data_IF_813843104671
#
_entry.id   IF_813843104671
#
_cell.length_a   1.000
_cell.length_b   1.000
_cell.length_c   1.000
_cell.angle_alpha   90.00
_cell.angle_beta   90.00
_cell.angle_gamma   90.00
#
_symmetry.space_group_name_H-M   'P 1'
#
loop_
_entity.id
_entity.type
_entity.pdbx_description
1 polymer ?
#
# COMPACT_ATOMS: atom_id res chain seq x y z
N UNK A 1 -6.71 -18.59 -5.21
CA UNK A 1 -5.43 -19.38 -5.31
C UNK A 1 -4.35 -19.72 -4.66
N UNK A 2 -4.04 -20.10 -3.84
CA UNK A 2 -2.51 -19.78 -3.40
C UNK A 2 -1.78 -19.88 -4.29
N UNK A 3 -0.92 -18.24 -4.16
CA UNK A 3 0.28 -18.21 -5.58
C UNK A 3 1.33 -18.63 -4.90
N UNK A 4 2.20 -19.90 -5.78
CA UNK A 4 2.92 -20.86 -5.51
C UNK A 4 4.20 -20.11 -4.59
N UNK A 5 4.96 -20.59 -3.52
CA UNK A 5 6.39 -20.26 -3.24
C UNK A 5 7.43 -19.98 -3.92
N UNK A 6 7.20 -20.78 -5.23
CA UNK A 6 7.62 -21.19 -6.38
C UNK A 6 7.80 -20.91 -7.76
N UNK A 7 7.99 -20.38 -8.68
CA UNK A 7 7.37 -20.20 -10.02
C UNK A 7 8.49 -21.22 -10.89
N UNK A 8 7.99 -22.10 -12.31
CA UNK A 8 8.27 -22.76 -13.14
C UNK A 8 7.97 -22.18 -14.42
N UNK A 9 9.79 -22.05 -14.54
CA UNK A 9 10.38 -21.31 -16.04
C UNK A 9 10.24 -22.67 -17.38
N UNK A 10 9.65 -22.50 -18.32
CA UNK A 10 9.49 -23.07 -19.21
C UNK A 10 8.91 -22.73 -20.30
N UNK A 11 9.47 -23.55 -21.49
CA UNK A 11 8.92 -23.28 -22.93
C UNK A 11 7.27 -23.84 -23.09
N UNK A 12 6.79 -24.32 -22.11
CA UNK A 12 5.83 -24.89 -22.07
C UNK A 12 4.08 -23.73 -21.64
N UNK A 13 3.21 -24.04 -22.34
CA UNK A 13 2.31 -22.48 -21.82
C UNK A 13 1.77 -22.63 -20.78
N UNK A 14 1.98 -24.00 -19.90
CA UNK A 14 1.63 -24.47 -18.55
C UNK A 14 2.44 -23.65 -17.47
N UNK A 15 3.96 -23.02 -17.93
CA UNK A 15 4.70 -22.28 -16.92
C UNK A 15 4.25 -21.18 -16.68
N UNK A 16 4.96 -20.55 -15.29
CA UNK A 16 4.96 -19.17 -14.59
C UNK A 16 5.27 -18.35 -15.75
N UNK A 17 6.72 -18.82 -16.05
CA UNK A 17 7.54 -17.47 -16.97
C UNK A 17 7.54 -18.37 -18.18
N UNK A 18 7.04 -18.17 -19.39
CA UNK A 18 6.78 -18.93 -20.88
C UNK A 18 8.17 -18.49 -21.64
N UNK A 19 9.37 -18.99 -21.91
CA UNK A 19 10.37 -18.78 -22.76
C UNK A 19 9.92 -19.47 -23.90
N UNK A 20 9.69 -18.78 -25.00
CA UNK A 20 9.39 -18.99 -26.43
C UNK A 20 10.72 -18.93 -27.64
N UNK A 21 11.90 -20.45 -26.74
CA UNK A 21 13.04 -20.46 -27.19
C UNK A 21 13.21 -21.92 -27.19
N UNK A 22 13.31 -22.63 -28.44
CA UNK A 22 13.41 -23.85 -28.79
C UNK A 22 14.26 -24.41 -27.82
N UNK A 23 15.69 -24.56 -27.70
CA UNK A 23 16.41 -24.71 -26.49
C UNK A 23 15.60 -24.60 -25.13
N UNK A 24 14.84 -24.14 -24.94
CA UNK A 24 14.36 -24.05 -23.30
C UNK A 24 13.15 -25.66 -23.53
N UNK A 25 13.46 -26.55 -22.76
CA UNK A 25 12.38 -27.35 -22.07
C UNK A 25 11.08 -27.10 -21.71
N UNK A 26 10.13 -28.13 -21.92
CA UNK A 26 8.88 -27.35 -21.59
C UNK A 26 8.49 -27.18 -20.29
N UNK A 27 9.12 -27.83 -19.07
CA UNK A 27 9.72 -26.93 -18.02
C UNK A 27 10.82 -27.09 -17.33
N UNK A 28 11.64 -26.28 -17.66
CA UNK A 28 13.21 -25.94 -17.63
C UNK A 28 13.51 -26.19 -16.22
N UNK A 29 12.87 -25.02 -15.32
CA UNK A 29 13.67 -25.08 -14.45
C UNK A 29 12.60 -24.62 -13.35
N UNK A 30 13.08 -24.43 -12.09
CA UNK A 30 12.20 -23.56 -10.36
C UNK A 30 13.17 -22.39 -10.06
N UNK A 31 12.31 -21.40 -10.00
CA UNK A 31 12.83 -20.53 -8.83
C UNK A 31 12.16 -20.61 -8.01
N UNK A 32 12.77 -20.15 -6.90
CA UNK A 32 12.04 -19.98 -5.17
C UNK A 32 13.11 -19.11 -4.43
N UNK A 33 12.10 -18.70 -3.71
CA UNK A 33 12.93 -17.88 -2.15
C UNK A 33 13.14 -18.35 -1.32
N UNK A 34 14.91 -18.42 -0.71
CA UNK A 34 15.70 -18.98 0.30
C UNK A 34 16.16 -17.72 0.46
N UNK A 35 15.54 -17.30 2.08
CA UNK A 35 15.50 -16.34 2.29
C UNK A 35 15.70 -14.72 1.66
N UNK A 36 17.01 -14.29 1.71
CA UNK A 36 17.88 -13.17 0.53
C UNK A 36 17.58 -13.15 -0.73
N UNK A 37 17.75 -14.41 -1.18
CA UNK A 37 17.99 -15.22 -1.95
C UNK A 37 16.97 -16.35 -3.46
N UNK A 38 17.29 -16.01 -4.48
CA UNK A 38 16.56 -16.52 -5.56
C UNK A 38 17.46 -18.19 -5.83
N UNK A 39 16.59 -19.03 -5.11
CA UNK A 39 17.19 -20.96 -5.66
C UNK A 39 17.13 -20.92 -6.89
N UNK A 40 17.53 -21.51 -7.84
CA UNK A 40 17.11 -21.79 -9.21
C UNK A 40 17.78 -22.97 -9.31
N UNK A 41 16.92 -24.36 -9.92
CA UNK A 41 16.79 -25.19 -9.45
C UNK A 41 16.38 -25.94 -10.95
N UNK A 42 17.51 -26.31 -11.93
CA UNK A 42 17.17 -26.75 -13.42
C UNK A 42 16.16 -28.67 -13.04
N UNK A 43 15.56 -29.06 -13.58
CA UNK A 43 14.11 -29.68 -13.93
C UNK A 43 15.13 -31.12 -14.37
N UNK A 44 15.76 -31.15 -15.12
CA UNK A 44 16.52 -31.93 -16.01
C UNK A 44 16.17 -31.37 -17.30
N UNK A 45 16.79 -30.40 -17.51
CA UNK A 45 16.66 -29.73 -18.93
C UNK A 45 17.47 -30.34 -19.63
N UNK A 46 17.17 -29.93 -21.67
CA UNK A 46 18.44 -31.04 -22.20
C UNK A 46 19.28 -30.05 -22.35
N UNK A 47 19.20 -28.61 -22.18
CA UNK A 47 20.55 -27.72 -22.41
C UNK A 47 20.94 -27.28 -21.65
N UNK A 48 20.66 -27.51 -20.26
CA UNK A 48 20.51 -27.33 -19.11
C UNK A 48 20.22 -25.65 -18.50
N UNK A 49 20.44 -25.23 -17.64
CA UNK A 49 20.55 -24.13 -16.87
C UNK A 49 21.77 -23.47 -16.36
N UNK A 50 21.80 -22.30 -16.42
CA UNK A 50 23.26 -21.69 -16.44
C UNK A 50 23.35 -20.20 -15.37
N UNK A 51 24.44 -20.02 -15.33
CA UNK A 51 24.26 -18.80 -13.76
C UNK A 51 25.50 -17.89 -14.38
N UNK A 52 25.93 -16.99 -14.63
CA UNK A 52 26.96 -15.97 -14.81
C UNK A 52 28.06 -16.90 -15.51
N UNK A 53 27.48 -17.70 -17.27
CA UNK A 53 27.63 -18.61 -17.73
C UNK A 53 28.53 -20.03 -17.98
N UNK A 54 27.75 -20.20 -15.89
CA UNK A 54 28.57 -21.81 -15.75
C UNK A 54 27.06 -22.35 -16.04
N UNK A 55 27.36 -23.96 -16.14
CA UNK A 55 25.84 -24.40 -15.88
C UNK A 55 25.94 -24.89 -14.73
N UNK A 56 24.62 -24.92 -14.11
CA UNK A 56 24.25 -25.62 -13.05
C UNK A 56 23.33 -26.41 -12.89
N UNK A 57 22.82 -27.34 -11.70
CA UNK A 57 21.77 -27.94 -11.37
C UNK A 57 21.39 -27.16 -10.12
N UNK A 58 21.72 -26.74 -8.96
CA UNK A 58 21.27 -25.62 -8.40
C UNK A 58 22.11 -24.67 -7.64
N UNK A 59 21.76 -23.60 -7.96
CA UNK A 59 22.19 -22.18 -8.01
C UNK A 59 21.59 -20.97 -6.87
N UNK A 60 22.33 -20.43 -6.35
CA UNK A 60 21.40 -19.65 -5.44
C UNK A 60 21.79 -18.14 -6.23
N UNK A 61 21.09 -17.45 -7.02
CA UNK A 61 21.23 -15.98 -7.50
C UNK A 61 20.63 -15.12 -6.67
N UNK A 62 21.18 -13.68 -7.27
CA UNK A 62 20.43 -12.62 -6.50
C UNK A 62 19.82 -11.70 -8.22
N UNK A 63 18.55 -11.35 -7.85
CA UNK A 63 17.97 -10.36 -8.97
C UNK A 63 19.37 -9.96 -9.55
N UNK A 64 19.54 -9.25 -11.11
CA UNK A 64 20.54 -9.10 -11.94
C UNK A 64 21.27 -9.76 -12.25
N UNK A 65 21.67 -11.08 -11.36
CA UNK A 65 22.25 -12.24 -12.12
C UNK A 65 22.50 -12.59 -13.36
N UNK A 66 23.46 -12.62 -14.35
CA UNK A 66 23.16 -13.17 -15.60
C UNK A 66 22.67 -14.75 -15.36
N UNK A 67 21.17 -14.95 -16.38
CA UNK A 67 20.67 -16.78 -16.22
C UNK A 67 20.14 -17.18 -17.53
N UNK A 68 20.31 -17.93 -17.93
CA UNK A 68 20.10 -18.04 -18.77
C UNK A 68 19.63 -19.99 -18.54
N UNK A 69 18.53 -20.22 -19.51
CA UNK A 69 17.93 -21.60 -19.85
C UNK A 69 18.11 -21.85 -20.92
N UNK A 70 18.67 -22.58 -21.60
CA UNK A 70 19.24 -23.41 -22.50
C UNK A 70 19.86 -21.94 -23.39
N UNK A 71 19.75 -21.59 -24.40
CA UNK A 71 20.23 -20.39 -24.94
C UNK A 71 19.08 -19.18 -25.10
N UNK A 72 17.93 -19.28 -24.03
CA UNK A 72 17.48 -18.49 -23.77
C UNK A 72 17.85 -17.48 -22.32
N UNK A 73 18.10 -16.27 -22.54
CA UNK A 73 18.18 -14.93 -21.34
C UNK A 73 17.29 -14.64 -20.88
N UNK A 74 17.24 -15.26 -19.70
CA UNK A 74 16.07 -14.12 -18.41
C UNK A 74 15.88 -13.32 -18.54
N UNK A 75 15.39 -12.55 -19.17
CA UNK A 75 15.35 -10.83 -18.55
C UNK A 75 14.48 -10.63 -16.66
N UNK A 76 15.30 -10.09 -16.18
CA UNK A 76 14.74 -9.93 -15.17
C UNK A 76 13.11 -8.51 -14.55
N UNK A 77 13.35 -7.94 -16.26
CA UNK A 77 12.04 -6.73 -15.81
C UNK A 77 11.18 -7.74 -16.50
N UNK A 78 11.16 -8.88 -17.00
CA UNK A 78 9.76 -9.41 -17.53
C UNK A 78 8.31 -9.32 -16.82
N UNK A 79 7.30 -8.80 -17.38
CA UNK A 79 6.04 -9.28 -16.26
C UNK A 79 5.93 -10.46 -15.32
N UNK A 80 6.13 -11.54 -16.24
CA UNK A 80 5.47 -12.93 -15.20
C UNK A 80 6.82 -13.36 -14.21
N UNK A 81 7.75 -12.42 -14.07
CA UNK A 81 8.75 -12.76 -12.99
C UNK A 81 8.47 -11.06 -11.71
N UNK A 82 7.53 -10.26 -11.83
CA UNK A 82 6.94 -8.96 -11.24
C UNK A 82 6.42 -9.58 -9.36
N UNK A 83 5.49 -10.70 -9.72
CA UNK A 83 4.76 -11.37 -8.72
C UNK A 83 5.38 -12.05 -7.54
N UNK A 84 6.56 -12.87 -8.27
CA UNK A 84 7.41 -13.83 -7.78
C UNK A 84 8.17 -13.07 -6.90
N UNK A 85 8.71 -12.06 -7.43
CA UNK A 85 9.97 -10.81 -7.26
C UNK A 85 9.60 -9.87 -5.73
N UNK A 86 8.33 -9.75 -5.93
CA UNK A 86 7.23 -8.96 -4.84
C UNK A 86 7.19 -9.40 -4.25
N UNK A 87 6.90 -11.05 -3.94
CA UNK A 87 6.72 -11.66 -2.79
C UNK A 87 7.90 -12.13 -2.02
N UNK A 88 9.05 -12.18 -2.27
CA UNK A 88 10.21 -12.73 -1.63
C UNK A 88 11.53 -11.51 -1.17
N UNK A 89 10.73 -9.66 -1.26
CA UNK A 89 11.78 -8.62 -1.17
C UNK A 89 11.44 -8.68 0.41
N UNK A 90 11.62 -9.66 1.29
CA UNK A 90 11.50 -9.33 2.66
C UNK A 90 12.91 -8.95 2.93
N UNK A 91 12.82 -7.12 3.27
CA UNK A 91 13.42 -6.35 3.77
C UNK A 91 14.69 -5.49 2.85
N UNK A 92 15.54 -6.06 2.57
CA UNK A 92 16.69 -5.34 2.01
C UNK A 92 16.97 -6.32 0.28
N UNK A 93 16.97 -5.86 -0.74
CA UNK A 93 17.37 -6.18 -1.83
C UNK A 93 18.78 -5.54 -2.27
N UNK A 94 19.66 -6.87 -2.81
CA UNK A 94 21.11 -6.38 -3.15
C UNK A 94 21.53 -6.42 -4.26
N UNK A 95 22.14 -5.56 -4.79
CA UNK A 95 22.58 -5.67 -6.01
C UNK A 95 23.44 -6.80 -6.51
N UNK A 96 23.02 -7.16 -7.73
CA UNK A 96 23.81 -8.22 -8.18
C UNK A 96 25.32 -8.05 -8.99
N UNK A 97 26.16 -8.18 -8.05
CA UNK A 97 27.53 -8.24 -8.21
C UNK A 97 27.72 -9.39 -9.51
N UNK A 98 27.69 -8.62 -10.60
CA UNK A 98 28.25 -8.73 -11.97
C UNK A 98 27.72 -8.21 -12.87
N UNK A 99 26.77 -6.87 -13.13
CA UNK A 99 26.64 -6.03 -13.94
C UNK A 99 28.19 -5.59 -14.39
N UNK A 100 28.69 -5.74 -15.53
CA UNK A 100 29.77 -5.02 -15.93
C UNK A 100 29.75 -3.49 -16.27
N UNK A 101 30.16 -2.63 -15.50
CA UNK A 101 29.91 -1.30 -15.78
C UNK A 101 28.53 -1.01 -14.88
N UNK A 102 29.26 -0.15 -13.31
CA UNK A 102 28.23 0.91 -12.57
C UNK A 102 26.53 0.53 -12.69
N UNK A 103 26.04 -0.43 -12.86
CA UNK A 103 24.67 -0.70 -13.00
C UNK A 103 24.17 -0.91 -11.98
N UNK A 104 23.12 -1.15 -11.59
CA UNK A 104 22.44 -1.94 -10.47
C UNK A 104 20.50 -2.29 -10.56
N UNK A 105 20.12 -3.37 -10.44
CA UNK A 105 18.37 -3.56 -10.51
C UNK A 105 18.10 -3.42 -8.81
N UNK A 106 17.67 -2.68 -8.84
CA UNK A 106 16.50 -2.54 -8.36
C UNK A 106 15.48 -4.13 -7.80
N UNK A 107 15.51 -4.79 -6.33
CA UNK A 107 14.80 -6.17 -6.21
C UNK A 107 13.73 -5.58 -5.65
N UNK A 108 12.79 -4.48 -5.02
CA UNK A 108 12.20 -3.85 -4.71
C UNK A 108 10.92 -3.89 -6.16
N UNK A 109 11.61 -2.88 -7.21
CA UNK A 109 10.41 -2.76 -8.19
C UNK A 109 11.14 -3.24 -9.30
N UNK A 110 12.14 -3.73 -10.01
CA UNK A 110 12.73 -4.24 -11.22
C UNK A 110 13.48 -3.44 -11.77
N UNK A 111 13.29 -1.90 -11.76
CA UNK A 111 13.81 -0.98 -12.24
C UNK A 111 15.57 -0.68 -12.02
N UNK A 112 15.91 -0.95 -13.57
CA UNK A 112 17.80 -0.39 -13.75
C UNK A 112 17.92 0.79 -13.21
N UNK A 113 19.28 0.85 -13.01
CA UNK A 113 19.81 2.35 -12.18
C UNK A 113 21.12 2.22 -12.76
N UNK A 114 22.15 3.06 -12.70
CA UNK A 114 23.64 3.61 -12.40
C UNK A 114 24.08 3.89 -11.21
N UNK A 115 24.85 2.97 -10.45
CA UNK A 115 25.79 3.33 -9.28
C UNK A 115 26.59 4.72 -9.57
N UNK A 116 26.22 5.70 -8.96
CA UNK A 116 26.97 7.20 -8.89
C UNK A 116 28.56 6.84 -9.36
N UNK A 117 29.41 7.75 -9.63
CA UNK A 117 30.27 7.69 -10.22
C UNK A 117 31.49 7.44 -8.54
N UNK A 118 32.30 6.55 -9.09
CA UNK A 118 33.31 6.32 -8.08
C UNK A 118 32.58 5.82 -6.58
N UNK A 119 31.44 5.11 -6.86
CA UNK A 119 30.49 4.62 -5.76
C UNK A 119 30.35 2.87 -5.97
N UNK A 120 31.10 2.38 -4.84
CA UNK A 120 31.66 0.71 -5.25
C UNK A 120 30.60 -0.13 -3.86
N UNK A 121 30.36 0.42 -2.90
CA UNK A 121 29.98 -0.07 -1.70
C UNK A 121 28.71 1.10 -1.12
N UNK A 122 27.69 0.66 0.14
CA UNK A 122 26.93 1.49 0.92
C UNK A 122 25.44 1.39 0.36
N UNK A 123 24.55 2.38 1.07
CA UNK A 123 23.58 2.52 0.35
C UNK A 123 22.69 3.37 -0.73
N UNK A 124 22.21 2.73 -1.26
CA UNK A 124 21.65 3.74 -2.61
C UNK A 124 20.32 4.32 -2.58
N UNK A 125 19.43 5.00 -2.82
CA UNK A 125 18.28 5.36 -3.53
C UNK A 125 17.76 4.69 -4.85
N UNK A 126 16.78 3.73 -4.97
CA UNK A 126 16.13 3.62 -6.41
C UNK A 126 15.72 4.62 -6.70
N UNK A 127 16.16 5.15 -7.93
CA UNK A 127 15.62 6.57 -8.45
C UNK A 127 13.88 6.61 -9.22
N UNK A 128 13.96 5.14 -9.04
CA UNK A 128 12.01 4.70 -9.26
C UNK A 128 11.25 4.34 -8.33
N UNK A 129 11.65 4.07 -7.18
CA UNK A 129 10.78 3.39 -6.24
C UNK A 129 11.19 3.81 -4.89
N UNK A 130 12.06 4.76 -4.57
CA UNK A 130 12.69 5.38 -3.84
C UNK A 130 13.56 4.32 -2.24
N UNK A 131 13.38 2.84 -2.67
CA UNK A 131 13.61 2.29 -1.50
C UNK A 131 15.37 2.23 -1.39
N UNK A 132 15.73 1.99 -0.61
CA UNK A 132 16.99 2.05 0.12
C UNK A 132 17.67 0.96 -0.53
N UNK A 133 18.60 0.79 -1.25
CA UNK A 133 19.37 -0.49 -1.69
C UNK A 133 20.91 -0.47 -1.17
N UNK A 134 20.87 -1.31 -0.49
CA UNK A 134 22.26 -1.62 0.04
C UNK A 134 22.98 -2.36 -0.89
N UNK A 135 24.29 -1.65 -1.41
CA UNK A 135 25.25 -2.25 -2.35
C UNK A 135 26.28 -2.68 -1.45
N UNK A 136 27.06 -3.86 -1.89
CA UNK A 136 28.24 -4.51 -1.24
C UNK A 136 27.78 -5.66 -0.14
N UNK A 137 29.12 -6.57 0.20
CA UNK A 137 28.80 -7.78 1.28
C UNK A 137 29.13 -6.73 3.12
N UNK A 138 27.57 -7.56 3.37
CA UNK A 138 27.81 -7.18 5.38
C UNK A 138 29.29 -8.01 5.56
N UNK A 139 30.41 -6.67 5.62
CA UNK A 139 31.16 -7.54 6.96
C UNK A 139 30.74 -8.37 7.71
N UNK A 140 31.47 -8.88 8.21
CA UNK A 140 30.68 -10.59 9.03
C UNK A 140 30.38 -10.02 10.42
N UNK A 141 29.25 -10.70 10.76
CA UNK A 141 28.78 -10.30 12.09
C UNK A 141 27.80 -11.27 12.39
N UNK A 142 27.92 -12.63 11.88
CA UNK A 142 27.05 -13.48 12.84
C UNK A 142 27.58 -13.93 14.15
N UNK A 143 28.82 -13.62 14.86
CA UNK A 143 29.61 -13.91 15.85
C UNK A 143 29.38 -13.36 17.09
N UNK A 144 28.60 -12.39 16.83
CA UNK A 144 28.61 -11.34 18.33
C UNK A 144 26.86 -11.37 19.21
N UNK A 145 26.23 -11.78 17.94
CA UNK A 145 24.66 -12.32 18.76
C UNK A 145 24.89 -13.54 19.32
N UNK A 146 25.58 -14.07 19.16
CA UNK A 146 25.59 -15.56 20.22
C UNK A 146 26.41 -15.23 21.28
N UNK A 147 27.54 -14.52 21.34
CA UNK A 147 28.41 -14.10 22.23
C UNK A 147 27.97 -13.14 23.13
N UNK A 148 27.08 -12.52 22.73
CA UNK A 148 25.93 -11.53 23.20
C UNK A 148 24.83 -12.47 23.89
N UNK A 149 24.55 -12.95 23.31
CA UNK A 149 23.74 -14.00 23.79
C UNK A 149 23.50 -15.10 25.04
N UNK A 150 24.90 -15.35 25.09
CA UNK A 150 25.56 -16.45 25.89
C UNK A 150 25.85 -15.84 27.11
N UNK A 151 26.50 -14.57 27.04
CA UNK A 151 26.98 -13.26 27.92
C UNK A 151 25.66 -13.06 28.83
N UNK A 152 24.72 -12.68 28.04
CA UNK A 152 23.75 -12.11 29.07
C UNK A 152 22.79 -12.97 29.17
N UNK A 153 22.48 -14.54 28.63
CA UNK A 153 21.71 -15.99 29.14
C UNK A 153 23.41 -15.91 30.24
N UNK A 154 24.18 -15.80 30.79
CA UNK A 154 25.27 -16.69 31.76
C UNK A 154 24.62 -15.28 32.86
N UNK A 155 24.56 -13.72 32.41
CA UNK A 155 24.29 -12.92 33.70
C UNK A 155 23.06 -12.72 33.74
N UNK A 156 22.06 -13.19 32.92
CA UNK A 156 20.93 -13.59 33.31
C UNK A 156 19.87 -15.01 34.37
N UNK A 157 21.26 -15.73 34.15
CA UNK A 157 21.30 -17.04 35.42
C UNK A 157 21.98 -16.55 36.40
N UNK A 158 22.94 -15.45 36.30
CA UNK A 158 23.22 -15.21 37.68
C UNK A 158 22.59 -14.12 38.39
N UNK A 159 22.08 -13.34 37.52
CA UNK A 159 20.98 -12.44 38.41
C UNK A 159 20.16 -12.75 38.71
N UNK A 160 19.19 -13.80 38.19
CA UNK A 160 17.69 -15.02 38.09
C UNK A 160 18.48 -15.87 39.69
N UNK A 161 19.77 -16.62 40.00
CA UNK A 161 19.84 -16.82 40.94
C UNK A 161 20.09 -15.94 42.05
N UNK A 162 21.08 -14.82 41.97
CA UNK A 162 21.03 -13.67 43.09
C UNK A 162 19.84 -13.04 43.20
N UNK A 163 18.46 -12.90 42.46
CA UNK A 163 17.41 -12.53 42.98
C UNK A 163 16.22 -13.52 43.54
N UNK A 164 16.58 -14.68 43.31
CA UNK A 164 15.79 -15.49 43.66
C UNK A 164 16.55 -16.24 44.80
N UNK A 165 17.68 -15.96 45.62
CA UNK A 165 18.18 -16.26 47.15
C UNK A 165 18.15 -14.63 48.01
N UNK A 166 17.82 -13.58 47.29
CA UNK A 166 17.39 -12.63 48.28
C UNK A 166 15.55 -12.50 48.23
N UNK A 167 14.65 -13.05 47.90
CA UNK A 167 13.60 -13.30 48.00
C UNK A 167 12.48 -12.09 47.20
N UNK A 168 13.19 -11.03 45.64
CA UNK A 168 12.93 -10.61 45.15
C UNK A 168 11.01 -10.85 44.71
N UNK A 169 10.42 -10.12 44.84
CA UNK A 169 9.19 -9.99 44.51
C UNK A 169 8.96 -9.84 43.02
N UNK A 170 7.54 -10.66 42.55
CA UNK A 170 7.64 -10.59 40.92
C UNK A 170 7.59 -9.10 40.21
N UNK A 171 6.69 -8.22 41.00
CA UNK A 171 6.56 -6.23 41.19
C UNK A 171 7.78 -6.02 41.04
N UNK A 172 9.16 -6.60 41.77
CA UNK A 172 10.65 -5.92 41.49
C UNK A 172 10.88 -5.76 40.25
N UNK A 173 10.93 -7.24 39.69
CA UNK A 173 11.49 -7.02 38.78
C UNK A 173 10.69 -6.53 37.11
N UNK A 174 9.28 -6.15 37.22
CA UNK A 174 8.68 -5.79 36.43
C UNK A 174 8.99 -4.09 36.62
N UNK A 175 9.07 -3.62 37.74
CA UNK A 175 9.68 -1.98 37.67
C UNK A 175 10.80 -2.20 37.22
N UNK A 176 11.85 -2.87 37.37
CA UNK A 176 13.31 -3.06 37.04
C UNK A 176 13.39 -3.01 35.45
N UNK A 177 12.47 -3.42 34.65
CA UNK A 177 12.57 -4.21 33.32
C UNK A 177 11.56 -2.32 32.76
N UNK A 178 10.66 -1.77 33.46
CA UNK A 178 10.17 -0.65 32.86
C UNK A 178 10.93 0.49 32.97
N UNK A 179 12.21 0.48 34.24
CA UNK A 179 13.33 1.53 34.23
C UNK A 179 14.31 1.42 32.88
N UNK A 180 14.23 0.38 32.41
CA UNK A 180 15.26 -0.42 31.79
C UNK A 180 14.87 -0.12 29.84
N UNK A 181 13.56 0.18 29.64
CA UNK A 181 12.76 -0.03 28.16
C UNK A 181 12.99 -1.04 27.49
N UNK A 182 13.26 -2.16 28.12
CA UNK A 182 13.01 -3.78 27.55
C UNK A 182 11.29 -4.13 28.05
N UNK A 183 10.61 -3.73 26.73
CA UNK A 183 9.34 -3.99 26.46
C UNK A 183 8.22 -2.81 25.80
N UNK A 184 9.26 -1.77 25.76
CA UNK A 184 8.63 -0.78 24.79
C UNK A 184 8.66 -1.18 22.93
N UNK A 185 8.03 -1.47 22.04
CA UNK A 185 8.05 -1.35 20.95
C UNK A 185 7.92 0.15 20.74
N UNK A 186 8.67 0.70 19.83
CA UNK A 186 8.26 2.13 19.23
C UNK A 186 7.08 2.42 18.27
N UNK A 187 6.30 2.92 18.60
CA UNK A 187 4.68 3.52 18.01
C UNK A 187 3.82 2.34 18.28
N UNK A 188 3.04 3.10 19.14
CA UNK A 188 1.88 2.67 19.84
C UNK A 188 0.57 2.36 18.76
N UNK A 189 0.85 2.07 17.63
CA UNK A 189 0.57 1.48 16.96
C UNK A 189 -0.20 -0.23 16.59
N UNK A 190 -1.30 -0.48 16.69
CA UNK A 190 -1.52 -1.63 16.57
C UNK A 190 -1.27 -2.26 15.39
N UNK A 191 -0.47 -3.60 15.31
CA UNK A 191 0.15 -4.28 14.27
C UNK A 191 -0.72 -4.54 13.17
N UNK A 192 -0.38 -4.57 12.06
CA UNK A 192 -1.15 -4.28 10.46
C UNK A 192 -1.73 -5.80 10.48
N UNK A 193 -2.96 -5.89 9.92
CA UNK A 193 -3.22 -7.15 10.12
C UNK A 193 -3.49 -8.00 8.57
N UNK A 194 -3.17 -7.12 7.25
CA UNK A 194 -2.51 -7.74 6.14
C UNK A 194 -1.05 -7.52 5.74
N UNK A 195 -0.79 -8.05 4.68
CA UNK A 195 0.76 -7.59 4.42
C UNK A 195 0.39 -6.22 3.11
N UNK A 196 -0.61 -5.99 2.46
CA UNK A 196 -0.77 -4.56 2.09
C UNK A 196 -1.10 -3.55 2.91
N UNK A 197 -1.91 -3.74 4.22
CA UNK A 197 -1.56 -3.07 5.11
C UNK A 197 -0.04 -2.50 5.87
N UNK A 198 0.64 -3.41 6.32
CA UNK A 198 2.05 -3.09 6.42
C UNK A 198 3.28 -2.39 5.35
N UNK A 199 2.53 -3.05 4.21
CA UNK A 199 2.79 -2.14 2.64
C UNK A 199 2.79 -0.62 2.52
N UNK A 200 1.78 0.02 2.76
CA UNK A 200 0.69 1.06 2.72
C UNK A 200 1.37 1.72 4.09
N UNK A 201 0.98 1.09 5.12
CA UNK A 201 1.80 1.96 6.72
C UNK A 201 2.72 2.28 6.14
N UNK A 202 4.32 1.60 5.54
CA UNK A 202 5.45 1.84 5.92
C UNK A 202 5.63 2.55 4.51
N UNK A 203 5.12 2.40 3.53
CA UNK A 203 5.43 3.55 2.13
C UNK A 203 4.87 4.38 1.58
N UNK A 204 3.53 4.48 1.69
CA UNK A 204 2.35 5.19 1.16
C UNK A 204 1.53 5.96 2.44
N UNK A 205 1.43 5.85 2.97
CA UNK A 205 0.11 6.42 4.73
C UNK A 205 1.58 7.83 5.22
N UNK A 206 2.36 7.95 5.04
CA UNK A 206 3.46 9.41 5.57
C UNK A 206 3.64 10.32 4.55
N UNK A 207 3.01 9.75 2.86
CA UNK A 207 3.15 10.75 2.37
C UNK A 207 1.83 11.14 1.64
N UNK A 208 1.02 10.28 1.99
CA UNK A 208 -0.87 10.64 1.83
C UNK A 208 -0.55 11.38 3.10
N UNK A 209 -0.57 11.04 4.22
CA UNK A 209 -0.73 11.97 5.28
C UNK A 209 -0.17 13.37 5.72
N UNK A 210 1.07 13.49 4.63
CA UNK A 210 1.43 14.80 4.32
C UNK A 210 0.96 15.76 3.79
N UNK A 211 0.80 15.00 2.18
CA UNK A 211 0.04 15.45 1.37
C UNK A 211 -1.19 16.24 1.24
N UNK A 212 -1.96 15.82 2.83
CA UNK A 212 -3.59 16.50 2.82
C UNK A 212 -3.67 17.63 3.19
N UNK A 213 -3.04 18.07 4.12
CA UNK A 213 -2.21 19.64 4.39
C UNK A 213 -3.77 20.37 4.74
N UNK A 214 -4.37 19.99 5.53
CA UNK A 214 -5.84 20.45 6.00
C UNK A 214 -5.54 22.50 6.10
N UNK A 215 -4.40 22.66 7.19
CA UNK A 215 -4.50 23.82 7.73
C UNK A 215 -3.61 24.54 6.50
N UNK A 216 -3.22 24.43 5.38
CA UNK A 216 -2.52 25.07 4.43
C UNK A 216 -3.97 26.46 4.16
N UNK A 217 -3.42 27.51 4.12
CA UNK A 217 -4.63 28.86 3.76
C UNK A 217 -5.27 28.48 1.81
N UNK A 218 -4.87 28.07 1.61
CA UNK A 218 -5.03 27.59 -0.09
C UNK A 218 -6.43 26.24 0.39
N UNK A 219 -6.54 25.38 1.10
CA UNK A 219 -6.80 24.39 0.89
C UNK A 219 -7.80 24.67 1.69
N UNK A 220 -7.46 25.20 3.21
CA UNK A 220 -8.59 25.90 4.04
C UNK A 220 -9.58 26.91 3.81
N UNK A 221 -9.07 28.12 3.16
CA UNK A 221 -10.15 29.09 2.63
C UNK A 221 -10.89 28.61 1.18
N UNK A 222 -10.52 27.65 0.39
CA UNK A 222 -11.19 26.92 -0.48
C UNK A 222 -11.91 25.94 -0.21
N UNK A 223 -11.84 24.70 1.16
CA UNK A 223 -12.86 24.89 1.56
C UNK A 223 -14.19 25.18 2.50
N UNK A 224 -13.56 26.52 2.82
CA UNK A 224 -14.40 27.12 4.04
C UNK A 224 -15.22 27.93 3.24
N UNK A 225 -15.00 28.16 2.13
CA UNK A 225 -15.33 29.61 0.93
C UNK A 225 -16.97 28.32 0.53
N UNK A 226 -16.33 27.09 -0.10
CA UNK A 226 -17.29 26.21 -0.56
C UNK A 226 -18.48 25.49 0.26
N UNK A 227 -17.64 25.34 1.82
CA UNK A 227 -18.93 25.21 2.59
C UNK A 227 -19.81 26.11 3.35
N UNK A 228 -19.63 27.41 3.16
CA UNK A 228 -20.17 28.40 3.80
C UNK A 228 -21.61 28.65 3.07
N UNK A 229 -22.00 27.97 1.79
CA UNK A 229 -23.52 27.53 1.09
C UNK A 229 -24.04 26.97 2.03
N UNK A 230 -23.79 26.13 2.99
CA UNK A 230 -24.19 25.57 4.33
C UNK A 230 -24.11 25.76 5.33
N UNK A 231 -24.39 26.74 6.01
CA UNK A 231 -23.46 27.50 7.57
C UNK A 231 -24.04 26.34 8.26
N UNK A 232 -23.20 26.38 9.36
CA UNK A 232 -23.28 25.83 10.80
C UNK A 232 -21.88 25.18 11.41
N UNK A 233 -22.11 24.06 11.82
CA UNK A 233 -21.35 22.83 12.31
C UNK A 233 -21.32 21.73 11.10
N UNK A 234 -20.35 20.99 11.52
CA UNK A 234 -19.78 20.06 10.36
C UNK A 234 -21.12 19.16 9.83
N UNK A 235 -21.42 19.39 8.43
CA UNK A 235 -22.99 18.31 8.26
C UNK A 235 -22.46 17.96 6.55
N UNK A 236 -23.48 16.48 6.22
CA UNK A 236 -23.15 16.23 5.18
C UNK A 236 -23.28 17.17 3.76
N UNK A 237 -24.46 18.07 4.19
CA UNK A 237 -24.47 19.26 2.92
C UNK A 237 -23.18 19.95 2.33
N UNK A 238 -22.58 20.32 3.49
CA UNK A 238 -21.01 20.67 3.28
C UNK A 238 -20.15 19.56 2.69
N UNK A 239 -20.52 18.62 2.86
CA UNK A 239 -19.14 17.59 1.72
C UNK A 239 -20.10 17.32 1.04
N UNK A 240 -21.49 17.57 0.15
CA UNK A 240 -22.09 17.14 -1.23
C UNK A 240 -21.64 18.73 -1.38
N UNK A 241 -21.00 19.62 -1.31
CA UNK A 241 -20.69 20.61 -2.34
C UNK A 241 -19.39 20.37 -2.30
N UNK A 242 -18.43 20.52 -1.35
CA UNK A 242 -17.00 20.20 -1.59
C UNK A 242 -16.66 18.85 -2.69
N UNK A 243 -17.51 17.44 -2.88
CA UNK A 243 -17.74 16.93 -3.69
C UNK A 243 -18.16 17.32 -4.93
N UNK A 244 -19.22 17.90 -5.06
CA UNK A 244 -19.29 18.43 -6.65
C UNK A 244 -18.56 19.54 -6.95
N UNK A 245 -18.04 20.08 -6.17
CA UNK A 245 -16.96 21.31 -6.63
C UNK A 245 -15.93 20.36 -7.12
N UNK A 246 -15.24 19.67 -6.26
CA UNK A 246 -13.66 19.00 -7.09
C UNK A 246 -14.62 18.39 -8.03
N UNK A 247 -15.75 17.83 -7.77
CA UNK A 247 -15.21 16.49 -8.94
C UNK A 247 -16.13 17.65 -10.38
N UNK A 248 -16.82 18.61 -9.88
CA UNK A 248 -16.89 19.54 -11.07
C UNK A 248 -15.95 20.18 -12.11
N UNK A 249 -14.75 20.23 -11.35
CA UNK A 249 -13.92 21.10 -11.92
C UNK A 249 -12.92 20.14 -12.57
N UNK A 250 -12.64 18.48 -12.05
CA UNK A 250 -11.56 17.80 -11.79
C UNK A 250 -11.07 17.51 -12.97
N UNK A 251 -9.91 17.49 -13.78
CA UNK A 251 -9.07 17.10 -14.74
C UNK A 251 -7.83 15.97 -14.92
N UNK A 252 -8.45 14.64 -15.44
CA UNK A 252 -8.00 13.42 -14.74
C UNK A 252 -6.55 13.69 -16.00
N UNK A 253 -4.72 13.47 -14.89
CA UNK A 253 -3.92 13.43 -15.71
C UNK A 253 -3.28 12.16 -14.88
N UNK A 254 -2.72 11.02 -15.06
CA UNK A 254 -1.86 10.62 -14.85
C UNK A 254 -0.53 11.07 -14.09
N UNK A 255 -0.16 10.50 -13.22
CA UNK A 255 1.22 10.84 -12.52
C UNK A 255 1.76 10.40 -13.94
N UNK A 256 3.65 11.38 -13.78
CA UNK A 256 4.85 10.83 -14.39
C UNK A 256 5.24 9.08 -14.47
N UNK A 257 5.52 8.70 -15.68
CA UNK A 257 5.84 7.17 -15.87
C UNK A 257 6.84 6.95 -14.55
N UNK A 258 6.40 5.57 -13.62
CA UNK A 258 6.75 5.37 -13.08
C UNK A 258 7.43 5.39 -11.11
N UNK A 259 6.40 6.49 -11.63
CA UNK A 259 6.35 7.23 -10.10
C UNK A 259 5.11 6.77 -9.70
N UNK A 260 4.47 7.22 -8.19
CA UNK A 260 3.03 7.82 -7.78
C UNK A 260 3.66 9.01 -6.71
N UNK A 261 3.07 10.11 -7.47
CA UNK A 261 3.31 11.38 -6.64
C UNK A 261 2.01 11.89 -6.19
N UNK A 262 1.83 11.83 -4.89
CA UNK A 262 0.43 12.20 -3.49
C UNK A 262 0.80 13.51 -3.85
N UNK A 263 0.22 14.43 -4.84
CA UNK A 263 0.29 15.83 -4.67
C UNK A 263 -0.32 16.51 -3.59
N UNK A 264 -0.07 17.34 -2.88
CA UNK A 264 -0.41 18.25 -1.55
C UNK A 264 -1.58 18.50 -1.81
N UNK A 265 -2.59 18.72 -1.22
CA UNK A 265 -3.84 18.88 -1.45
C UNK A 265 -4.27 20.75 -1.96
N UNK A 266 -2.94 21.27 -1.37
CA UNK A 266 -3.17 22.85 -1.62
C UNK A 266 -2.41 22.84 -3.37
N UNK A 267 -1.36 22.18 -3.65
CA UNK A 267 -0.89 22.37 -4.99
C UNK A 267 -1.72 21.88 -5.81
N UNK A 268 -2.62 21.10 -5.28
CA UNK A 268 -3.47 20.49 -6.65
C UNK A 268 -4.73 21.42 -7.14
N UNK A 269 -5.38 21.85 -6.00
CA UNK A 269 -5.85 23.29 -5.51
C UNK A 269 -5.79 24.11 -6.59
N UNK A 270 -4.51 24.67 -6.51
CA UNK A 270 -3.81 25.81 -6.88
C UNK A 270 -3.46 25.12 -8.63
N UNK A 271 -3.64 23.93 -8.88
CA UNK A 271 -3.41 23.39 -10.54
C UNK A 271 -5.02 23.20 -10.94
N UNK A 272 -5.70 24.15 -10.86
CA UNK A 272 -6.57 24.32 -11.09
C UNK A 272 -7.68 22.49 -10.78
N UNK A 273 -7.30 21.47 -9.94
CA UNK A 273 -8.10 20.12 -9.93
C UNK A 273 -7.43 19.33 -11.02
N UNK A 274 -6.45 19.53 -11.25
CA UNK A 274 -5.52 18.50 -11.86
C UNK A 274 -5.13 17.60 -11.40
N UNK A 275 -4.86 16.26 -11.69
CA UNK A 275 -4.05 14.99 -10.82
C UNK A 275 -5.37 13.95 -11.08
N UNK A 276 -4.77 12.56 -10.91
CA UNK A 276 -5.17 11.30 -10.65
C UNK A 276 -6.26 10.97 -9.69
N UNK A 277 -5.96 9.57 -9.58
CA UNK A 277 -6.99 8.80 -8.50
C UNK A 277 -7.11 9.49 -6.59
N UNK A 278 -5.46 9.65 -6.73
CA UNK A 278 -5.25 9.25 -5.23
C UNK A 278 -5.09 11.27 -5.13
N UNK A 279 -4.51 12.02 -5.79
CA UNK A 279 -4.70 13.68 -5.89
C UNK A 279 -6.24 14.31 -5.63
N UNK A 280 -7.30 13.46 -6.53
CA UNK A 280 -8.78 13.66 -6.17
C UNK A 280 -9.56 13.39 -4.61
N UNK A 281 -8.69 12.20 -3.94
CA UNK A 281 -9.01 11.79 -2.57
C UNK A 281 -8.38 12.72 -1.72
N UNK A 282 -7.00 12.92 -1.46
CA UNK A 282 -6.48 14.04 -0.95
C UNK A 282 -6.68 15.10 -0.64
N UNK A 283 -7.32 15.88 -2.02
CA UNK A 283 -8.12 17.03 -2.00
C UNK A 283 -9.65 16.58 -1.23
N UNK A 284 -10.03 15.81 -1.42
CA UNK A 284 -11.41 16.16 -0.92
C UNK A 284 -11.49 15.38 0.36
N UNK A 285 -10.45 14.45 1.14
CA UNK A 285 -9.71 14.34 2.51
C UNK A 285 -9.43 16.08 2.98
N UNK A 286 -8.37 16.34 2.27
CA UNK A 286 -7.97 17.80 2.87
C UNK A 286 -9.14 18.62 3.17
N UNK A 287 -10.15 18.86 2.33
CA UNK A 287 -11.15 20.02 2.42
C UNK A 287 -12.61 19.89 3.69
N UNK A 288 -12.52 18.31 3.46
CA UNK A 288 -13.38 18.19 5.37
C UNK A 288 -12.35 18.28 6.17
N UNK A 289 -11.08 17.45 6.47
CA UNK A 289 -10.64 17.76 7.63
C UNK A 289 -10.27 19.81 8.27
N UNK A 290 -10.45 20.36 7.09
CA UNK A 290 -10.36 21.82 6.99
C UNK A 290 -11.63 22.34 7.93
N UNK A 291 -12.80 21.78 7.39
CA UNK A 291 -14.05 22.06 7.93
C UNK A 291 -14.80 21.63 8.85
N UNK A 292 -13.83 20.90 9.84
CA UNK A 292 -13.96 19.49 10.83
C UNK A 292 -14.88 18.48 10.83
N UNK A 293 -14.92 17.74 9.69
CA UNK A 293 -15.36 16.55 9.43
C UNK A 293 -14.01 15.52 9.96
N UNK A 294 -14.43 13.98 9.73
CA UNK A 294 -13.60 13.19 9.67
C UNK A 294 -13.36 12.19 8.26
N UNK A 295 -12.29 11.75 7.71
CA UNK A 295 -12.11 11.20 6.91
C UNK A 295 -11.04 10.29 6.64
N UNK A 296 -10.96 9.18 6.07
CA UNK A 296 -10.39 8.26 5.01
C UNK A 296 -9.64 7.61 3.88
N UNK A 297 -8.48 8.16 3.37
CA UNK A 297 -8.34 6.97 1.82
C UNK A 297 -8.16 6.14 2.10
N UNK A 298 -8.93 5.45 0.89
CA UNK A 298 -8.89 4.23 0.80
C UNK A 298 -8.22 3.78 -0.75
N UNK A 299 -7.21 2.84 -0.04
CA UNK A 299 -6.00 2.37 -0.94
C UNK A 299 -6.99 0.82 -1.92
N UNK A 300 -6.79 0.93 -2.94
CA UNK A 300 -7.46 -0.61 -3.19
C UNK A 300 -6.99 -1.15 -4.87
N UNK A 301 -7.12 -2.60 -4.74
CA UNK A 301 -6.52 -3.01 -6.20
C UNK A 301 -7.67 -3.65 -6.66
N UNK A 302 -8.41 -3.70 -7.61
CA UNK A 302 -10.03 -4.23 -7.99
C UNK A 302 -9.23 -4.65 -9.69
N UNK A 303 -10.82 -4.84 -10.51
CA UNK A 303 -10.89 -5.41 -11.53
C UNK A 303 -10.20 -4.16 -13.18
N UNK A 304 -10.11 -3.20 -12.17
CA UNK A 304 -9.11 -2.01 -13.23
C UNK A 304 -7.57 -1.63 -13.03
N UNK A 305 -7.40 -2.53 -11.77
CA UNK A 305 -6.09 -2.25 -11.47
C UNK A 305 -6.21 -1.74 -10.09
N UNK A 306 -5.02 -1.05 -9.21
CA UNK A 306 -5.11 0.43 -8.59
C UNK A 306 -6.08 1.20 -8.77
N UNK A 307 -6.25 1.47 -7.16
CA UNK A 307 -7.36 2.84 -7.37
C UNK A 307 -7.26 3.15 -5.71
N UNK A 308 -7.68 5.19 -5.74
CA UNK A 308 -7.83 5.60 -4.59
C UNK A 308 -9.61 6.21 -4.66
N UNK A 309 -9.71 6.41 -3.58
CA UNK A 309 -10.72 7.34 -3.29
C UNK A 309 -10.78 7.74 -1.87
N UNK A 310 -11.61 8.81 -1.44
CA UNK A 310 -12.43 9.24 0.24
C UNK A 310 -12.89 8.53 0.49
N UNK A 311 -13.31 7.95 1.74
CA UNK A 311 -14.43 8.47 2.12
C UNK A 311 -14.97 9.10 3.38
N UNK A 312 -16.12 9.35 4.01
CA UNK A 312 -16.21 10.64 4.79
C UNK A 312 -17.11 9.87 6.19
N UNK A 313 -16.51 10.04 7.58
CA UNK A 313 -17.26 9.73 8.38
C UNK A 313 -18.60 10.72 8.89
N UNK A 314 -19.58 10.14 8.59
CA UNK A 314 -21.24 11.27 9.36
C UNK A 314 -21.37 10.21 10.72
N UNK A 315 -21.67 10.89 11.53
CA UNK A 315 -22.25 10.43 12.91
C UNK A 315 -23.74 10.62 13.06
N UNK A 316 -24.23 9.99 11.86
CA UNK A 316 -25.68 10.39 11.62
C UNK A 316 -26.34 8.54 11.06
N UNK A 317 -27.52 8.21 11.49
CA UNK A 317 -28.02 7.35 10.74
C UNK A 317 -28.00 6.91 9.29
N UNK A 318 -27.77 5.98 8.37
CA UNK A 318 -27.53 5.66 6.91
C UNK A 318 -29.17 6.39 6.07
N UNK A 319 -30.22 6.16 6.70
CA UNK A 319 -31.37 6.51 6.17
C UNK A 319 -31.33 8.18 6.25
N UNK A 320 -30.64 8.96 7.26
CA UNK A 320 -30.82 10.28 7.71
C UNK A 320 -29.83 10.99 6.81
N UNK A 321 -28.86 10.24 6.53
CA UNK A 321 -27.07 10.92 5.45
C UNK A 321 -28.40 10.44 3.70
N UNK A 322 -28.89 9.54 3.75
CA UNK A 322 -29.38 9.23 2.16
C UNK A 322 -30.71 10.33 2.39
N UNK A 323 -31.14 10.61 2.91
CA UNK A 323 -32.54 11.61 2.93
C UNK A 323 -32.03 13.05 2.57
N UNK A 324 -31.07 13.63 3.49
CA UNK A 324 -30.96 14.84 3.10
C UNK A 324 -29.61 15.08 2.29
N UNK A 325 -28.69 13.99 1.73
CA UNK A 325 -28.44 14.20 0.47
C UNK A 325 -29.59 14.03 -0.67
N UNK A 326 -30.48 13.42 -0.85
CA UNK A 326 -31.18 13.36 -1.90
C UNK A 326 -32.37 14.50 -1.72
N UNK A 327 -32.67 15.52 -0.47
CA UNK A 327 -32.89 16.88 -0.45
C UNK A 327 -32.15 17.93 -1.10
N UNK A 328 -31.05 18.02 -0.47
CA UNK A 328 -29.62 18.57 -0.82
C UNK A 328 -29.63 18.74 -2.52
N UNK A 329 -29.22 17.64 -3.30
CA UNK A 329 -29.02 17.11 -5.03
C UNK A 329 -30.64 17.74 -5.83
N UNK A 330 -31.86 17.62 -5.07
CA UNK A 330 -32.95 18.07 -5.63
C UNK A 330 -32.94 19.64 -6.13
N UNK A 331 -32.44 20.57 -4.15
CA UNK A 331 -32.36 21.25 -4.61
C UNK A 331 -31.38 22.62 -4.88
N UNK A 332 -30.60 21.81 -5.33
CA UNK A 332 -28.93 22.56 -5.46
C UNK A 332 -28.69 21.57 -7.10
N UNK A 333 -28.24 22.02 -8.36
CA UNK A 333 -27.71 21.82 -8.93
C UNK A 333 -26.73 21.39 -9.33
N UNK A 334 -26.21 20.08 -9.75
CA UNK A 334 -24.92 19.83 -9.92
C UNK A 334 -24.43 19.22 -11.29
N UNK A 335 -23.37 18.95 -11.74
CA UNK A 335 -22.90 19.01 -12.95
C UNK A 335 -23.30 17.84 -13.57
N UNK A 336 -23.03 16.83 -12.82
CA UNK A 336 -23.14 15.47 -13.31
C UNK A 336 -24.67 14.58 -13.12
N UNK A 337 -25.10 15.42 -12.14
CA UNK A 337 -26.44 14.74 -11.60
C UNK A 337 -27.72 16.02 -12.09
N UNK A 338 -27.24 16.96 -12.26
CA UNK A 338 -28.34 18.17 -12.59
C UNK A 338 -29.16 18.48 -11.33
N UNK A 339 -30.67 18.11 -11.54
CA UNK A 339 -31.50 17.91 -10.04
C UNK A 339 -31.89 16.74 -9.87
N UNK A 340 -31.22 15.62 -10.28
CA UNK A 340 -31.85 14.11 -9.99
C UNK A 340 -31.72 14.02 -8.67
N UNK A 341 -32.88 12.99 -8.25
CA UNK A 341 -32.82 13.04 -6.80
C UNK A 341 -31.87 11.51 -6.44
N UNK A 342 -31.06 12.03 -5.82
CA UNK A 342 -30.19 10.85 -4.75
C UNK A 342 -30.98 9.58 -4.27
N UNK A 343 -31.46 8.63 -5.11
CA UNK A 343 -32.08 7.47 -4.20
C UNK A 343 -31.73 6.15 -3.53
N UNK A 344 -30.08 6.25 -3.48
CA UNK A 344 -29.50 5.55 -3.10
C UNK A 344 -27.91 6.00 -2.17
N UNK A 345 -27.40 5.64 -1.15
CA UNK A 345 -26.31 5.63 -0.63
C UNK A 345 -25.35 4.10 -0.28
N UNK A 346 -24.32 3.90 -0.86
CA UNK A 346 -23.23 2.86 0.02
C UNK A 346 -22.69 3.46 0.79
N UNK A 347 -22.18 2.49 1.51
CA UNK A 347 -21.08 3.50 3.15
C UNK A 347 -20.83 1.97 3.51
N UNK A 348 -19.06 1.91 4.06
CA UNK A 348 -19.12 0.83 5.54
C UNK A 348 -19.94 1.81 6.42
N UNK A 349 -19.64 0.92 7.69
CA UNK A 349 -19.74 1.01 9.38
C UNK A 349 -18.83 0.66 10.14
N UNK A 350 -18.17 0.68 10.79
CA UNK A 350 -17.45 0.76 11.78
C UNK A 350 -17.95 0.76 13.77
N UNK A 351 -17.06 0.30 14.28
CA UNK A 351 -17.43 0.37 15.57
C UNK A 351 -17.66 2.40 15.81
N UNK A 352 -16.66 2.95 15.15
CA UNK A 352 -16.01 4.35 15.58
C UNK A 352 -16.93 5.24 14.87
N UNK A 353 -17.62 5.08 13.36
CA UNK A 353 -18.84 5.65 13.25
C UNK A 353 -19.20 4.72 12.13
N UNK A 354 -20.99 5.03 12.27
CA UNK A 354 -21.82 4.37 11.29
C UNK A 354 -21.76 5.17 10.52
N UNK A 355 -21.65 5.66 8.99
CA UNK A 355 -21.66 6.01 7.60
C UNK A 355 -20.18 6.54 7.53
N UNK A 356 -19.40 5.33 7.07
CA UNK A 356 -18.12 5.79 6.27
C UNK A 356 -18.55 5.94 4.67
N UNK A 357 -19.37 6.91 4.21
CA UNK A 357 -19.82 7.58 2.80
C UNK A 357 -18.81 7.65 1.96
N UNK A 358 -18.82 6.52 0.84
CA UNK A 358 -18.26 6.16 -0.66
C UNK A 358 -17.96 7.35 -1.36
N UNK A 359 -16.89 8.34 -1.20
CA UNK A 359 -16.69 9.69 -2.08
C UNK A 359 -16.29 9.59 -3.14
N UNK A 360 -16.01 8.22 -4.38
CA UNK A 360 -15.59 8.11 -5.06
C UNK A 360 -15.68 8.76 -6.34
N UNK A 361 -14.71 9.15 -6.91
CA UNK A 361 -15.13 10.21 -8.61
C UNK A 361 -15.73 9.37 -9.84
N UNK A 362 -15.92 8.08 -9.34
CA UNK A 362 -15.86 6.71 -10.63
C UNK A 362 -17.68 6.38 -10.10
N UNK A 363 -17.88 6.67 -8.90
CA UNK A 363 -19.15 6.71 -8.73
C UNK A 363 -20.33 7.46 -8.74
N UNK A 364 -19.84 8.38 -9.83
CA UNK A 364 -21.40 9.44 -10.58
C UNK A 364 -21.85 10.27 -9.18
N UNK A 365 -21.69 10.39 -8.26
CA UNK A 365 -22.59 10.80 -6.69
C UNK A 365 -21.32 10.38 -5.43
N UNK A 366 -21.95 11.28 -4.27
CA UNK A 366 -21.50 10.91 -2.91
C UNK A 366 -22.70 9.82 -2.34
N UNK A 367 -21.96 8.75 -2.06
CA UNK A 367 -22.26 7.92 -1.54
C UNK A 367 -22.69 6.75 -2.92
N UNK A 368 -22.08 7.16 -4.27
CA UNK A 368 -22.38 6.16 -5.28
C UNK A 368 -22.01 4.25 -4.81
N UNK A 369 -21.87 3.30 -5.90
CA UNK A 369 -21.45 1.96 -5.30
C UNK A 369 -19.69 2.42 -5.32
N UNK A 370 -19.68 1.42 -4.97
CA UNK A 370 -17.88 1.10 -5.09
C UNK A 370 -17.69 0.00 -5.76
N UNK A 371 -16.88 -0.25 -6.74
CA UNK A 371 -16.31 -0.88 -7.71
C UNK A 371 -15.73 -2.24 -6.96
N UNK A 372 -15.85 -3.08 -7.85
CA UNK A 372 -14.86 -4.49 -6.97
C UNK A 372 -13.99 -4.34 -6.09
N UNK A 373 -13.36 -4.79 -5.60
CA UNK A 373 -12.22 -4.31 -4.74
C UNK A 373 -11.89 -6.00 -4.56
N UNK A 374 -10.36 -6.04 -5.00
CA UNK A 374 -9.52 -7.45 -3.78
C UNK A 374 -9.04 -7.45 -2.45
N UNK A 375 -8.84 -6.07 -2.12
CA UNK A 375 -8.18 -5.79 -1.19
C UNK A 375 -8.77 -3.68 -0.98
N UNK A 376 -8.77 -3.72 0.57
CA UNK A 376 -8.53 -2.63 0.21
C UNK A 376 -8.14 -2.24 2.11
N UNK A 377 -7.24 -1.02 1.93
CA UNK A 377 -6.64 -0.24 3.22
C UNK A 377 -7.18 1.12 3.41
N UNK A 378 -7.70 1.40 4.33
CA UNK A 378 -7.89 2.78 4.62
C UNK A 378 -6.53 3.38 5.44
N UNK A 379 -6.17 4.92 5.24
CA UNK A 379 -5.14 5.57 6.01
C UNK A 379 -6.36 7.06 6.18
N UNK A 380 -5.84 6.98 7.64
CA UNK A 380 -6.45 8.29 8.50
C UNK A 380 -5.40 9.48 8.76
N UNK A 381 -5.39 10.19 7.88
CA UNK A 381 -5.17 12.20 8.07
C UNK A 381 -4.28 11.71 9.14
N UNK A 382 -4.23 10.95 10.37
CA UNK A 382 -3.29 10.93 11.62
C UNK A 382 -2.60 9.98 11.25
N UNK A 383 -2.10 9.44 10.62
CA UNK A 383 -1.11 8.15 9.93
C UNK A 383 -1.80 6.75 10.50
N UNK A 384 -2.76 6.84 11.28
CA UNK A 384 -3.21 5.19 11.69
C UNK A 384 -3.69 4.64 9.89
N UNK A 385 -3.67 2.95 9.93
CA UNK A 385 -4.07 2.48 8.79
C UNK A 385 -4.64 0.93 9.00
N UNK A 386 -5.58 0.72 8.62
CA UNK A 386 -6.91 -0.32 8.96
C UNK A 386 -7.22 -0.99 7.42
N UNK A 387 -7.01 -2.41 7.94
CA UNK A 387 -7.38 -3.30 6.87
C UNK A 387 -8.98 -3.63 6.53
N UNK A 388 -9.45 -2.91 5.58
CA UNK A 388 -11.07 -3.05 5.33
C UNK A 388 -11.21 -4.26 4.69
N UNK A 389 -12.49 -4.45 4.73
CA UNK A 389 -13.58 -5.67 3.97
C UNK A 389 -13.14 -5.39 2.78
N UNK A 390 -13.48 -5.76 1.38
CA UNK A 390 -13.22 -5.87 0.21
C UNK A 390 -15.12 -5.65 0.18
N UNK A 391 -15.28 -4.59 -1.02
CA UNK A 391 -16.33 -4.69 -1.66
C UNK A 391 -16.62 -5.32 -2.67
N UNK A 392 -17.83 -6.17 -3.05
CA UNK A 392 -18.04 -6.69 -4.05
C UNK A 392 -17.32 -8.17 -4.50
N UNK A 393 -18.08 -9.03 -3.53
CA UNK A 393 -16.96 -10.10 -3.46
C UNK A 393 -16.56 -11.27 -4.29
N UNK A 394 -15.81 -11.97 -3.05
CA UNK A 394 -15.50 -13.57 -4.07
C UNK A 394 -16.68 -14.27 -4.38
N UNK A 395 -16.68 -15.31 -5.57
CA UNK A 395 -17.51 -16.43 -5.21
C UNK A 395 -17.29 -16.65 -3.45
N UNK A 396 -18.51 -16.68 -2.53
CA UNK A 396 -18.36 -17.64 -1.45
C UNK A 396 -18.03 -16.85 -0.29
N UNK A 397 -17.93 -15.72 -0.28
CA UNK A 397 -17.39 -15.24 1.13
C UNK A 397 -18.17 -13.67 1.00
N UNK A 398 -19.25 -13.30 0.87
CA UNK A 398 -19.73 -11.95 0.28
C UNK A 398 -20.56 -11.34 1.11
N UNK A 399 -20.52 -10.40 2.51
CA UNK A 399 -21.24 -9.55 2.54
C UNK A 399 -21.77 -8.68 1.68
N UNK A 400 -22.33 -7.80 1.14
CA UNK A 400 -22.93 -6.99 0.23
C UNK A 400 -22.81 -5.73 0.75
N UNK A 401 -21.92 -4.68 1.03
CA UNK A 401 -21.82 -3.45 1.47
C UNK A 401 -23.18 -3.08 1.70
N UNK A 402 -23.55 -2.59 3.00
CA UNK A 402 -24.59 -1.58 3.10
C UNK A 402 -24.78 -0.63 2.28
N UNK A 403 -26.55 -1.60 1.56
CA UNK A 403 -26.87 0.49 0.28
C UNK A 403 -28.48 0.60 1.85
N UNK A 404 -28.89 1.37 1.50
CA UNK A 404 -29.67 2.20 1.99
C UNK A 404 -30.58 3.11 1.03
N UNK A 405 -31.92 2.77 1.03
CA UNK A 405 -32.41 3.78 -0.06
C UNK A 405 -32.91 5.23 0.87
N UNK A 406 -33.00 5.95 -0.17
CA UNK A 406 -33.36 7.35 0.74
C UNK A 406 -35.22 7.42 0.70
N UNK A 407 -36.04 6.64 1.37
CA UNK A 407 -36.99 6.69 1.92
C UNK A 407 -37.74 8.31 1.68
N UNK A 408 -39.17 7.61 0.72
CA UNK A 408 -39.94 8.91 0.39
C UNK A 408 -40.30 10.00 1.93
N UNK A 409 -40.46 11.06 2.08
CA UNK A 409 -40.32 11.87 2.82
C UNK A 409 -41.96 10.94 3.06
N UNK A 410 -42.62 11.47 4.21
CA UNK A 410 -43.93 11.20 5.25
C UNK A 410 -44.94 12.27 4.49
N UNK A 411 -45.32 12.65 3.67
CA UNK A 411 -46.28 13.26 2.99
C UNK A 411 -46.53 14.40 4.14
N UNK A 412 -45.98 15.75 4.15
CA UNK A 412 -46.36 16.60 5.44
C UNK A 412 -48.17 17.52 4.85
#
# INVERSE_FOLDING_TARGET
>A
MEVPLYIVVGRSTDCDLVLREPSVSGRHARMSWRGDTILVEDLGSANGTYVDGERVRRASVRPGAEVSFGNAEMHWSDPALKTFLRRGACGDTLVGLKIPGRRFICGSCGARGIMPQGFSKGQLKCGSCGVELSVGKRAGGQWLTAAISAALLASAVVAGVWLWREGASADSLRRAAERLGIGQTDDGLEPATSPQERSIRARIAPAVTEAIDPTSPETRNTAVRIAAADEGPFRIEQVARLWSHVRGEWRYVNDPRGDEFFAPASQTIANEYAGDCDDFAIVLSAMIEAIGGESRIVMIDGEQGGHAYAEVCVQEEAEAVARRLSVHYRNNWDRYLGRERLENIHFRSSPSCPVWLNLDWNARVPGGPYGREYWAVAIYPDGHTETLAPSGGTPGAAQPTPRVRASALPSE
#
